data_IF_700589002049
#
_entry.id   IF_700589002049
#
_cell.length_a   1.000
_cell.length_b   1.000
_cell.length_c   1.000
_cell.angle_alpha   90.00
_cell.angle_beta   90.00
_cell.angle_gamma   90.00
#
_symmetry.space_group_name_H-M   'P 1'
#
loop_
_entity.id
_entity.type
_entity.pdbx_description
1 polymer ?
#
# COMPACT_ATOMS: atom_id res chain seq x y z
N UNK A 1 -7.48 -8.47 -6.36
CA UNK A 1 -6.66 -8.04 -5.22
C UNK A 1 -7.97 -7.06 -4.05
N UNK A 2 -8.66 -6.41 -4.80
CA UNK A 2 -9.67 -6.05 -3.57
C UNK A 2 -10.27 -6.45 -2.58
N UNK A 3 -10.80 -7.89 -2.48
CA UNK A 3 -11.00 -8.60 -1.45
C UNK A 3 -9.95 -9.19 -0.65
N UNK A 4 -9.47 -9.44 -1.10
CA UNK A 4 -8.03 -10.30 -1.13
C UNK A 4 -7.24 -9.15 -0.37
N UNK A 5 -6.72 -8.04 -0.24
CA UNK A 5 -5.94 -7.13 0.12
C UNK A 5 -6.82 -6.41 1.90
N UNK A 6 -8.20 -6.47 1.35
CA UNK A 6 -8.88 -6.43 2.65
C UNK A 6 -8.67 -7.77 3.71
N UNK A 7 -8.85 -8.86 3.24
CA UNK A 7 -8.84 -10.46 4.19
C UNK A 7 -7.05 -10.19 4.45
N UNK A 8 -5.88 -9.27 3.69
CA UNK A 8 -4.73 -9.88 4.04
C UNK A 8 -4.03 -8.46 5.61
N UNK A 9 -4.84 -7.95 5.74
CA UNK A 9 -5.32 -6.56 7.01
C UNK A 9 -5.84 -7.71 8.20
N UNK A 10 -6.82 -8.92 7.75
CA UNK A 10 -6.89 -9.38 8.82
C UNK A 10 -6.36 -11.03 8.92
N UNK A 11 -5.26 -10.92 8.07
CA UNK A 11 -4.75 -12.09 8.01
C UNK A 11 -3.51 -12.25 7.33
N UNK A 12 -2.37 -12.01 8.00
CA UNK A 12 -1.14 -12.01 7.42
C UNK A 12 -0.76 -12.86 6.59
N UNK A 13 -1.22 -14.27 6.35
CA UNK A 13 -0.70 -15.00 5.17
C UNK A 13 -1.67 -14.68 3.91
N UNK A 14 -2.55 -13.92 3.97
CA UNK A 14 -2.79 -13.22 2.87
C UNK A 14 -1.80 -12.25 1.53
N UNK A 15 -0.87 -11.61 2.57
CA UNK A 15 0.26 -11.38 1.81
C UNK A 15 0.87 -11.58 1.42
N UNK A 16 1.53 -13.33 1.93
CA UNK A 16 2.07 -13.97 0.59
C UNK A 16 1.17 -14.55 -0.64
N UNK A 17 -0.11 -14.82 -0.19
CA UNK A 17 -1.02 -14.85 -1.47
C UNK A 17 -1.10 -14.23 -2.63
N UNK A 18 -1.07 -13.21 -2.02
CA UNK A 18 -1.20 -11.37 -3.32
C UNK A 18 0.45 -11.60 -3.43
N UNK A 19 1.08 -11.77 -3.13
CA UNK A 19 3.27 -11.87 -3.59
C UNK A 19 2.97 -12.84 -4.28
N UNK A 20 2.43 -14.01 -4.45
CA UNK A 20 3.02 -15.25 -5.41
C UNK A 20 1.99 -15.07 -6.44
N UNK A 21 0.61 -14.61 -6.56
CA UNK A 21 -0.67 -13.90 -7.21
C UNK A 21 0.87 -13.20 -8.18
N UNK A 22 1.00 -12.31 -7.92
CA UNK A 22 1.73 -10.96 -8.47
C UNK A 22 2.98 -12.04 -9.19
N UNK A 23 3.76 -12.76 -8.34
CA UNK A 23 5.15 -13.34 -8.71
C UNK A 23 4.12 -14.22 -9.51
N UNK A 24 3.54 -14.78 -9.56
CA UNK A 24 3.09 -15.83 -11.07
C UNK A 24 3.06 -15.23 -12.20
N UNK A 25 2.02 -14.08 -12.33
CA UNK A 25 1.28 -13.18 -13.43
C UNK A 25 3.08 -12.65 -14.04
N UNK A 26 3.39 -12.27 -13.63
CA UNK A 26 4.93 -11.06 -14.05
C UNK A 26 6.11 -12.37 -14.03
N UNK A 27 5.93 -13.18 -13.43
CA UNK A 27 7.09 -14.57 -13.85
C UNK A 27 6.56 -15.49 -15.77
N UNK A 28 5.45 -15.45 -15.38
CA UNK A 28 4.90 -16.04 -16.80
C UNK A 28 4.80 -14.48 -17.75
N UNK A 29 4.47 -13.45 -17.56
CA UNK A 29 4.71 -12.57 -19.01
C UNK A 29 6.22 -12.41 -18.95
N UNK A 30 7.31 -12.61 -18.59
CA UNK A 30 8.51 -12.27 -18.78
C UNK A 30 9.40 -13.57 -18.98
N UNK A 31 8.26 -14.92 -18.69
CA UNK A 31 8.93 -15.89 -19.08
C UNK A 31 10.05 -16.51 -17.88
N UNK A 32 10.27 -15.78 -17.14
CA UNK A 32 11.00 -15.89 -15.93
C UNK A 32 10.98 -15.92 -14.33
N UNK A 33 11.30 -17.18 -13.95
CA UNK A 33 10.75 -17.59 -12.89
C UNK A 33 11.74 -16.90 -11.84
N UNK A 34 13.32 -16.34 -11.98
CA UNK A 34 13.72 -15.21 -10.72
C UNK A 34 12.84 -14.38 -10.31
N UNK A 35 12.56 -13.62 -11.56
CA UNK A 35 11.66 -12.25 -11.83
C UNK A 35 10.50 -12.24 -10.97
N UNK A 36 9.36 -13.48 -10.71
CA UNK A 36 8.53 -14.35 -10.41
C UNK A 36 8.31 -13.80 -9.11
N UNK A 37 9.42 -14.89 -8.41
CA UNK A 37 10.11 -14.81 -7.49
C UNK A 37 10.50 -13.84 -6.45
N UNK A 38 11.02 -12.80 -6.88
CA UNK A 38 11.36 -11.65 -6.69
C UNK A 38 10.32 -10.27 -6.69
N UNK A 39 9.52 -10.36 -7.26
CA UNK A 39 8.22 -9.94 -7.27
C UNK A 39 7.14 -10.28 -6.00
N UNK A 40 7.20 -12.01 -6.13
CA UNK A 40 6.49 -12.28 -4.70
C UNK A 40 7.09 -12.19 -3.13
N UNK A 41 8.77 -11.91 -3.29
CA UNK A 41 9.53 -11.14 -2.04
C UNK A 41 9.05 -9.88 -1.74
N UNK A 42 9.58 -9.05 -3.05
CA UNK A 42 9.01 -7.70 -2.99
C UNK A 42 8.01 -7.08 -2.37
N UNK A 43 6.98 -7.93 -2.86
CA UNK A 43 5.38 -7.33 -1.98
C UNK A 43 5.71 -7.88 -0.44
N UNK A 44 5.85 -8.88 -0.06
CA UNK A 44 5.77 -9.45 0.89
C UNK A 44 6.73 -8.76 1.89
N UNK A 45 7.66 -8.35 1.36
CA UNK A 45 8.63 -7.80 2.72
C UNK A 45 8.64 -6.38 2.43
N UNK A 46 7.87 -5.44 1.61
CA UNK A 46 7.49 -3.93 1.53
C UNK A 46 5.97 -4.04 2.21
N UNK A 47 5.37 -5.19 2.62
CA UNK A 47 4.33 -5.38 3.57
C UNK A 47 4.83 -5.67 4.77
N UNK A 48 6.01 -6.06 5.45
CA UNK A 48 6.36 -6.70 6.31
C UNK A 48 6.75 -5.23 7.75
N UNK A 49 6.16 -4.03 7.06
CA UNK A 49 6.67 -2.78 7.32
C UNK A 49 5.38 -2.35 8.61
N UNK A 50 5.91 -1.43 9.91
CA UNK A 50 4.83 -1.08 10.62
C UNK A 50 4.41 0.20 9.70
N UNK A 51 3.44 0.32 10.27
CA UNK A 51 2.58 1.99 9.50
C UNK A 51 0.70 2.08 10.76
N UNK A 52 0.68 1.21 11.47
CA UNK A 52 -0.34 1.52 12.36
C UNK A 52 -1.26 3.13 12.50
N UNK A 53 0.21 3.91 13.07
CA UNK A 53 -0.11 5.06 13.23
C UNK A 53 -0.52 6.22 11.98
N UNK A 54 0.28 5.94 10.53
CA UNK A 54 -0.49 6.79 9.89
C UNK A 54 -1.97 6.49 9.31
N UNK A 55 -1.97 5.05 8.90
CA UNK A 55 -3.57 4.78 8.39
C UNK A 55 -4.78 5.42 9.69
N UNK A 56 -3.73 5.05 11.02
CA UNK A 56 -4.96 4.97 11.81
C UNK A 56 -5.55 6.54 11.72
N UNK A 57 -4.24 7.41 11.88
CA UNK A 57 -4.91 8.71 11.86
C UNK A 57 -5.70 9.78 10.79
N UNK A 58 -5.50 8.87 9.54
CA UNK A 58 -6.13 9.24 8.52
C UNK A 58 -7.79 8.65 8.22
N UNK A 59 -7.30 7.08 8.76
CA UNK A 59 -8.64 6.63 8.45
C UNK A 59 -9.93 6.24 9.74
N UNK A 60 -9.32 6.62 11.48
CA UNK A 60 -10.34 6.25 12.31
C UNK A 60 -10.47 7.53 12.97
N UNK A 61 -9.66 8.38 13.33
CA UNK A 61 -9.49 9.32 14.49
C UNK A 61 -8.81 10.96 14.04
N UNK A 62 -9.45 11.31 13.38
CA UNK A 62 -8.04 12.49 12.77
C UNK A 62 -8.13 13.76 13.66
N UNK A 63 -9.09 13.82 14.92
CA UNK A 63 -9.52 15.03 15.37
C UNK A 63 -8.10 14.72 16.81
N UNK A 64 -8.06 13.31 17.01
CA UNK A 64 -7.26 13.19 18.39
C UNK A 64 -6.05 11.56 18.25
N UNK A 65 -5.54 11.97 17.03
CA UNK A 65 -4.93 11.41 16.20
C UNK A 65 -3.28 11.59 16.20
N UNK A 66 -2.98 12.63 16.99
CA UNK A 66 -1.59 13.32 17.20
C UNK A 66 -0.79 11.90 18.45
N UNK A 67 0.15 11.63 17.69
CA UNK A 67 0.76 10.93 18.77
C UNK A 67 2.10 11.05 18.27
N UNK A 68 3.17 11.70 19.67
CA UNK A 68 4.25 12.01 19.66
C UNK A 68 5.48 11.35 19.29
N UNK A 69 5.34 10.07 20.00
CA UNK A 69 6.09 8.98 19.71
C UNK A 69 5.90 7.66 19.05
N UNK A 70 5.22 7.90 17.91
CA UNK A 70 4.83 6.74 17.39
C UNK A 70 6.24 6.14 16.93
N UNK A 71 7.04 4.59 16.51
CA UNK A 71 7.25 4.40 16.30
C UNK A 71 7.79 3.95 14.34
N UNK A 72 6.72 3.67 13.93
CA UNK A 72 6.46 3.79 12.86
C UNK A 72 7.39 4.09 11.43
N UNK A 73 7.53 3.60 10.49
CA UNK A 73 8.81 3.90 10.16
C UNK A 73 10.33 4.48 9.98
N UNK A 74 10.80 4.27 11.39
CA UNK A 74 11.92 4.47 12.24
C UNK A 74 13.18 3.42 11.58
N UNK A 75 12.62 2.38 11.45
CA UNK A 75 13.94 1.48 11.11
C UNK A 75 13.85 1.26 9.18
N UNK A 76 13.28 2.29 8.84
CA UNK A 76 12.44 2.01 6.87
C UNK A 76 13.64 3.26 6.75
N UNK A 77 14.11 4.80 7.41
CA UNK A 77 13.65 5.76 7.43
C UNK A 77 12.40 6.48 6.78
N UNK A 78 11.83 6.22 6.63
CA UNK A 78 10.75 7.03 5.86
C UNK A 78 9.94 8.06 7.02
N UNK A 79 10.12 7.69 8.26
CA UNK A 79 9.82 8.80 9.41
C UNK A 79 10.74 10.05 9.09
N UNK A 80 12.23 9.50 9.23
CA UNK A 80 12.72 10.58 9.00
C UNK A 80 12.56 11.43 7.70
N UNK A 81 12.70 10.55 6.74
CA UNK A 81 12.47 11.73 5.34
C UNK A 81 11.26 12.28 5.35
N UNK A 82 9.96 11.80 5.72
CA UNK A 82 8.69 12.70 6.06
C UNK A 82 8.84 13.27 7.22
N UNK A 83 9.92 13.58 8.24
CA UNK A 83 9.74 14.82 8.93
C UNK A 83 10.98 15.84 8.29
N UNK A 84 11.48 15.45 7.37
CA UNK A 84 12.31 16.46 6.78
C UNK A 84 11.37 17.78 5.52
N UNK A 85 10.21 16.59 5.02
CA UNK A 85 9.48 17.19 4.44
C UNK A 85 8.47 18.21 5.01
N UNK A 86 7.78 17.33 5.61
CA UNK A 86 6.58 18.37 6.85
C UNK A 86 7.07 17.74 8.47
N UNK A 87 7.52 18.94 9.09
CA UNK A 87 7.57 18.96 10.33
C UNK A 87 6.48 18.26 11.48
N UNK A 88 6.81 17.21 12.20
CA UNK A 88 6.22 16.55 13.44
C UNK A 88 5.82 17.79 14.32
N UNK A 89 4.36 18.05 13.93
CA UNK A 89 3.86 18.77 14.81
C UNK A 89 1.88 18.79 14.52
N UNK A 90 1.37 18.91 16.14
CA UNK A 90 0.24 18.59 16.66
C UNK A 90 -1.06 19.28 15.26
N UNK A 91 -0.35 20.13 14.62
CA UNK A 91 -1.06 21.19 13.43
C UNK A 91 -0.92 20.46 12.24
N UNK A 92 0.43 20.19 11.87
CA UNK A 92 0.99 19.81 10.65
C UNK A 92 0.74 17.85 10.67
N UNK A 93 0.16 17.35 11.68
CA UNK A 93 0.02 15.67 12.05
C UNK A 93 -0.16 14.87 10.81
N UNK A 94 -1.30 14.99 10.28
CA UNK A 94 -2.22 14.96 8.89
C UNK A 94 -1.70 14.80 7.99
N UNK A 95 -1.03 15.97 7.43
CA UNK A 95 0.33 16.11 6.37
C UNK A 95 1.49 15.78 6.55
N UNK A 96 1.74 15.19 7.64
CA UNK A 96 3.15 14.38 8.19
C UNK A 96 2.38 12.45 7.79
N UNK A 97 1.20 12.44 8.23
CA UNK A 97 1.30 10.82 7.75
C UNK A 97 0.54 10.61 6.30
N UNK A 98 0.12 11.62 5.80
CA UNK A 98 -0.25 11.60 4.43
C UNK A 98 1.20 11.23 3.18
N UNK A 99 2.15 12.08 3.73
CA UNK A 99 3.40 11.92 3.04
C UNK A 99 4.43 10.54 3.50
N UNK A 100 4.14 10.33 4.76
CA UNK A 100 4.90 8.89 5.37
C UNK A 100 4.22 7.91 4.81
N UNK A 101 2.92 7.88 4.15
CA UNK A 101 2.22 7.04 3.62
C UNK A 101 2.32 7.16 2.24
N UNK A 102 2.75 8.00 1.62
CA UNK A 102 2.55 7.99 0.08
C UNK A 102 4.25 7.56 -0.01
N UNK A 103 5.48 8.00 0.89
CA UNK A 103 6.58 7.45 0.71
C UNK A 103 6.82 6.06 1.16
N UNK A 104 5.29 5.56 2.24
CA UNK A 104 5.59 3.97 1.98
C UNK A 104 5.02 3.25 0.57
N UNK A 105 3.90 3.57 0.44
CA UNK A 105 3.33 3.21 -0.60
C UNK A 105 4.28 3.23 -2.46
N UNK A 106 5.46 4.51 -2.09
CA UNK A 106 6.24 3.88 -2.78
C UNK A 106 7.19 3.34 -2.47
N UNK A 107 8.17 3.09 -1.58
CA UNK A 107 8.76 2.10 -0.97
C UNK A 107 8.39 0.85 -1.17
N UNK A 108 7.23 0.35 -1.03
CA UNK A 108 6.89 -1.17 -1.01
C UNK A 108 6.59 -1.62 -2.42
N UNK A 109 5.50 -0.55 -3.25
CA UNK A 109 5.54 -0.96 -4.78
C UNK A 109 6.88 -0.93 -5.73
N UNK A 110 8.12 0.14 -5.34
CA UNK A 110 9.27 0.28 -5.62
C UNK A 110 10.00 -0.97 -5.15
N UNK A 111 10.28 -2.10 -4.37
CA UNK A 111 11.04 -3.15 -3.99
C UNK A 111 10.16 -4.38 -4.82
N UNK A 112 8.92 -4.16 -5.14
CA UNK A 112 7.84 -5.14 -5.63
C UNK A 112 8.14 -5.20 -7.59
N UNK A 113 7.84 -4.05 -7.43
CA UNK A 113 8.38 -3.82 -9.31
C UNK A 113 9.46 -3.52 -9.60
N UNK A 114 10.97 -3.35 -9.14
CA UNK A 114 12.09 -2.86 -9.41
C UNK A 114 12.60 -4.16 -10.04
N UNK A 115 12.34 -5.53 -9.68
CA UNK A 115 12.76 -6.59 -10.55
C UNK A 115 12.10 -6.47 -12.36
N UNK A 116 11.35 -5.98 -12.66
CA UNK A 116 10.71 -5.60 -13.90
C UNK A 116 11.67 -4.96 -14.70
N UNK A 117 12.47 -3.81 -14.20
CA UNK A 117 13.24 -3.21 -14.91
C UNK A 117 14.28 -4.11 -15.33
N UNK A 118 15.09 -5.17 -14.84
CA UNK A 118 16.06 -5.58 -15.13
C UNK A 118 15.96 -6.76 -16.36
N UNK A 119 14.43 -6.63 -16.67
CA UNK A 119 13.64 -7.64 -17.90
C UNK A 119 13.05 -6.68 -18.78
N UNK A 120 13.31 -5.64 -18.96
CA UNK A 120 13.50 -4.62 -20.22
C UNK A 120 12.03 -3.58 -19.65
N UNK A 121 11.64 -3.89 -18.83
CA UNK A 121 10.08 -2.69 -18.49
C UNK A 121 11.08 -1.13 -18.33
N UNK A 122 9.90 -0.52 -18.83
CA UNK A 122 10.56 0.89 -19.33
C UNK A 122 10.96 1.70 -17.72
N UNK A 123 11.30 2.44 -17.23
CA UNK A 123 12.04 2.58 -16.38
C UNK A 123 10.94 4.60 -15.82
N UNK A 124 10.91 4.72 -16.55
CA UNK A 124 9.58 5.86 -16.54
C UNK A 124 8.39 5.40 -16.85
N UNK A 125 7.61 4.14 -17.12
CA UNK A 125 6.51 3.21 -16.12
C UNK A 125 6.61 3.02 -14.90
N UNK A 126 7.79 2.33 -14.56
CA UNK A 126 7.94 1.78 -13.04
C UNK A 126 7.51 3.23 -12.40
N UNK A 127 8.82 4.57 -12.80
CA UNK A 127 8.12 5.17 -11.86
C UNK A 127 6.94 5.61 -11.64
N UNK A 128 6.36 6.24 -12.84
CA UNK A 128 4.46 6.45 -12.87
C UNK A 128 3.78 5.62 -12.22
N UNK A 129 4.14 4.08 -11.85
CA UNK A 129 3.09 3.04 -11.32
C UNK A 129 3.22 3.24 -9.72
N UNK A 130 4.74 3.16 -9.64
CA UNK A 130 5.11 3.36 -8.19
C UNK A 130 4.95 4.91 -7.48
N UNK A 131 4.40 5.88 -8.30
CA UNK A 131 4.19 7.07 -8.01
C UNK A 131 2.31 7.14 -7.82
N UNK A 132 1.60 6.32 -8.76
CA UNK A 132 0.36 5.96 -8.70
C UNK A 132 -0.11 5.20 -7.24
N UNK A 133 0.51 4.08 -7.26
CA UNK A 133 0.19 3.50 -6.25
C UNK A 133 0.87 3.83 -4.88
N UNK A 134 1.69 5.07 -4.60
CA UNK A 134 1.67 5.73 -3.39
C UNK A 134 0.84 6.40 -3.24
N UNK A 135 0.40 7.63 -4.41
CA UNK A 135 -0.60 8.66 -4.36
C UNK A 135 -2.11 7.57 -4.17
N UNK A 136 -2.12 7.16 -4.41
CA UNK A 136 -2.96 5.70 -4.41
C UNK A 136 -4.02 4.85 -3.21
N UNK A 137 -2.42 5.12 -1.89
CA UNK A 137 -2.56 4.81 -0.46
C UNK A 137 -3.02 5.71 -0.08
N UNK A 138 -2.53 7.01 -0.12
CA UNK A 138 -3.04 8.12 0.62
C UNK A 138 -4.35 8.12 0.31
N UNK A 139 -5.09 7.97 -1.02
CA UNK A 139 -6.38 8.39 -1.25
C UNK A 139 -7.34 7.33 -0.99
N UNK A 140 -6.99 6.23 -0.65
CA UNK A 140 -7.63 4.97 -0.18
C UNK A 140 -7.82 5.16 1.52
N UNK A 141 -6.97 5.99 2.04
CA UNK A 141 -7.01 6.35 3.39
C UNK A 141 -8.28 7.26 3.33
N UNK A 142 -7.95 8.49 2.85
CA UNK A 142 -8.85 9.55 2.30
C UNK A 142 -10.62 9.20 2.10
N UNK A 143 -10.67 8.01 1.20
CA UNK A 143 -11.10 6.98 1.02
C UNK A 143 -12.37 7.02 1.99
N UNK A 144 -11.45 5.96 2.56
CA UNK A 144 -11.62 5.11 3.87
C UNK A 144 -12.64 5.65 4.71
N UNK A 145 -11.94 7.13 5.34
CA UNK A 145 -12.61 7.79 6.07
C UNK A 145 -13.77 8.26 5.41
N UNK A 146 -14.52 8.85 4.53
CA UNK A 146 -15.24 9.42 4.08
C UNK A 146 -16.32 8.11 3.77
N UNK A 147 -15.77 7.18 3.43
CA UNK A 147 -16.57 5.78 3.01
C UNK A 147 -17.47 5.23 5.26
N UNK A 148 -16.19 5.21 5.60
CA UNK A 148 -16.74 4.40 6.78
C UNK A 148 -18.39 4.53 7.48
N UNK A 149 -19.23 5.36 7.28
CA UNK A 149 -20.19 5.60 7.59
C UNK A 149 -21.33 4.84 6.64
N UNK A 150 -21.20 4.96 4.71
CA UNK A 150 -21.98 4.50 4.25
C UNK A 150 -22.34 2.80 4.07
N UNK A 151 -21.71 2.14 4.42
CA UNK A 151 -21.51 0.49 4.10
C UNK A 151 -21.18 -0.23 5.32
N UNK A 152 -21.43 -1.29 6.44
CA UNK A 152 -20.81 -2.07 7.22
C UNK A 152 -21.24 -3.59 6.79
N UNK A 153 -20.41 -4.57 6.37
CA UNK A 153 -20.77 -5.49 6.06
C UNK A 153 -19.78 -6.59 6.68
N UNK A 154 -20.30 -7.72 7.39
CA UNK A 154 -19.64 -8.59 8.12
C UNK A 154 -20.70 -9.78 7.71
N UNK A 155 -19.35 -10.80 6.80
CA UNK A 155 -19.95 -12.24 6.68
C UNK A 155 -18.73 -13.57 6.64
N UNK A 156 -19.08 -14.00 7.53
CA UNK A 156 -17.85 -15.01 7.77
C UNK A 156 -16.42 -14.21 7.89
N UNK A 157 -15.47 -14.83 7.39
CA UNK A 157 -14.18 -14.10 7.20
C UNK A 157 -14.00 -12.50 7.58
N UNK A 158 -14.63 -11.91 6.33
CA UNK A 158 -15.26 -10.68 6.14
C UNK A 158 -15.38 -9.63 6.36
N UNK A 159 -14.86 -8.97 7.49
CA UNK A 159 -15.34 -7.53 7.88
C UNK A 159 -15.18 -6.32 7.72
N UNK A 160 -16.11 -5.54 7.36
CA UNK A 160 -15.68 -4.43 6.91
C UNK A 160 -16.68 -3.14 8.00
N UNK A 161 -16.20 -2.87 8.62
CA UNK A 161 -16.77 -1.79 10.15
C UNK A 161 -16.37 -0.70 10.30
N UNK A 162 -14.95 -0.39 9.74
CA UNK A 162 -14.68 1.10 10.29
C UNK A 162 -13.62 1.87 8.74
N UNK A 163 -13.10 2.90 9.24
CA UNK A 163 -12.60 3.45 8.01
C UNK A 163 -11.15 2.53 7.98
N UNK A 164 -10.58 2.03 8.61
CA UNK A 164 -9.57 1.32 8.46
C UNK A 164 -9.64 0.62 7.39
N UNK A 165 -10.91 -0.68 7.33
CA UNK A 165 -11.44 -2.14 6.78
C UNK A 165 -11.73 -1.43 5.13
N UNK A 166 -12.43 0.13 5.23
CA UNK A 166 -12.84 0.61 4.13
C UNK A 166 -11.27 0.82 3.26
N UNK A 167 -10.42 1.35 3.95
CA UNK A 167 -8.92 2.25 3.61
C UNK A 167 -8.43 0.68 2.39
N UNK A 168 -8.65 -0.22 3.10
CA UNK A 168 -7.61 -1.32 2.62
C UNK A 168 -9.04 -2.09 1.43
N UNK A 169 -9.91 -1.97 1.33
CA UNK A 169 -10.90 -2.19 0.30
C UNK A 169 -10.58 -1.33 -1.02
N UNK A 170 -10.65 -0.05 -0.49
CA UNK A 170 -10.18 0.72 -1.74
C UNK A 170 -8.84 0.98 -2.15
N UNK A 171 -7.67 0.45 -1.33
CA UNK A 171 -6.90 0.57 -1.83
C UNK A 171 -6.40 -0.66 -2.82
N UNK A 172 -7.45 -1.81 -2.17
CA UNK A 172 -7.39 -3.28 -3.50
C UNK A 172 -7.41 -3.29 -4.72
N UNK A 173 -8.93 -2.36 -4.80
CA UNK A 173 -9.03 -1.57 -5.82
C UNK A 173 -8.27 -1.28 -6.51
N UNK A 174 -7.72 0.26 -6.49
CA UNK A 174 -6.80 0.79 -6.78
C UNK A 174 -5.77 0.23 -7.40
N UNK A 175 -5.17 -1.19 -6.44
CA UNK A 175 -4.29 -1.92 -6.81
C UNK A 175 -4.49 -2.70 -7.97
N UNK A 176 -5.93 -3.27 -8.06
CA UNK A 176 -6.19 -4.22 -8.94
C UNK A 176 -5.98 -3.79 -11.09
N UNK A 177 -6.52 -1.93 -10.77
CA UNK A 177 -6.80 -1.01 -11.86
C UNK A 177 -5.21 -0.81 -12.44
N UNK A 178 -4.67 -0.91 -11.27
CA UNK A 178 -2.90 -0.16 -12.08
C UNK A 178 -2.70 -1.59 -12.47
N UNK A 179 -2.56 -3.09 -11.68
CA UNK A 179 -2.07 -3.86 -12.27
C UNK A 179 -2.20 -4.56 -13.50
N UNK A 180 -3.73 -4.40 -13.45
CA UNK A 180 -4.83 -4.93 -14.57
C UNK A 180 -3.76 -3.67 -15.57
N UNK A 181 -4.06 -2.52 -15.59
CA UNK A 181 -3.46 -1.53 -16.64
C UNK A 181 -2.18 -2.32 -17.39
N UNK A 182 -1.35 -2.32 -16.44
CA UNK A 182 0.21 -2.97 -16.78
C UNK A 182 -0.01 -4.08 -17.38
N UNK A 183 -0.84 -5.30 -17.19
CA UNK A 183 -0.75 -6.71 -17.62
C UNK A 183 -1.49 -6.70 -19.00
N UNK A 184 -2.44 -5.74 -19.25
CA UNK A 184 -3.51 -5.76 -20.06
C UNK A 184 -2.84 -4.29 -21.66
N UNK A 185 -2.32 -2.94 -20.85
CA UNK A 185 -2.34 -2.29 -22.10
C UNK A 185 -0.40 -2.24 -22.00
N UNK A 186 0.45 -1.76 -20.96
CA UNK A 186 1.50 -2.05 -21.15
C UNK A 186 2.52 -3.09 -21.70
N UNK A 187 2.45 -4.19 -21.38
CA UNK A 187 3.27 -5.45 -21.04
C UNK A 187 2.10 -6.47 -22.22
#
# INVERSE_FOLDING_TARGET
>A
MGILNRLRGTYAYFAWVNGCILGFIFGIIYQNVYIGLAVCLGYVGGESFGWGAWVGALSMGRENSYEPNYDDGRNNGIRWLSSKIIPISPTNWLWHCRIALFLRGCLWWGLTFIPLVFVGFSFMLFLIVVIILGIGFVFACEIGYLTQNLFSFQKGILSIKGGWEHQELWYGIIQDFVILYMVVVIL
#
